data_IF_900601057421
#
_entry.id   IF_900601057421
#
_cell.length_a   1.000
_cell.length_b   1.000
_cell.length_c   1.000
_cell.angle_alpha   90.00
_cell.angle_beta   90.00
_cell.angle_gamma   90.00
#
_symmetry.space_group_name_H-M   'P 1'
#
loop_
_entity.id
_entity.type
_entity.pdbx_description
1 polymer ?
#
# COMPACT_ATOMS: atom_id res chain seq x y z
N UNK A 1 -22.91 -18.47 12.00
CA UNK A 1 -23.26 -17.16 11.11
C UNK A 1 -22.96 -17.82 9.66
N UNK A 2 -24.39 -16.40 9.33
CA UNK A 2 -24.55 -16.04 7.44
C UNK A 2 -24.02 -16.28 6.65
N UNK A 3 -23.89 -16.24 5.86
CA UNK A 3 -22.71 -15.16 4.23
C UNK A 3 -22.89 -14.26 4.43
N UNK A 4 -24.17 -13.06 4.95
CA UNK A 4 -24.01 -11.78 4.76
C UNK A 4 -23.65 -11.19 6.66
N UNK A 5 -22.78 -12.37 7.18
CA UNK A 5 -22.85 -11.33 8.24
C UNK A 5 -21.08 -12.13 8.00
N UNK A 6 -21.24 -13.03 7.38
CA UNK A 6 -18.89 -13.02 7.18
C UNK A 6 -18.82 -12.15 6.30
N UNK A 7 -19.42 -11.60 5.54
CA UNK A 7 -18.82 -10.59 4.18
C UNK A 7 -19.05 -9.37 5.29
N UNK A 8 -19.83 -8.85 5.90
CA UNK A 8 -19.54 -7.89 6.79
C UNK A 8 -18.55 -7.70 7.64
N UNK A 9 -18.13 -8.85 8.06
CA UNK A 9 -17.16 -8.80 9.37
C UNK A 9 -15.70 -8.80 8.43
N UNK A 10 -15.35 -9.64 7.40
CA UNK A 10 -14.51 -9.32 5.87
C UNK A 10 -14.51 -7.94 5.87
N UNK A 11 -15.43 -7.06 5.08
CA UNK A 11 -15.79 -5.76 4.92
C UNK A 11 -15.21 -4.71 5.98
N UNK A 12 -15.02 -5.17 7.45
CA UNK A 12 -14.47 -4.65 8.46
C UNK A 12 -13.37 -4.58 9.02
N UNK A 13 -12.57 -5.80 8.24
CA UNK A 13 -11.49 -6.13 8.79
C UNK A 13 -10.42 -5.58 7.45
N UNK A 14 -11.13 -5.42 6.47
CA UNK A 14 -10.55 -4.09 5.41
C UNK A 14 -10.28 -3.31 5.64
N UNK A 15 -11.42 -2.20 6.12
CA UNK A 15 -11.68 -0.75 6.27
C UNK A 15 -10.92 -0.65 7.06
N UNK A 16 -10.30 -1.69 8.07
CA UNK A 16 -9.17 -1.18 9.60
C UNK A 16 -7.94 -1.58 8.90
N UNK A 17 -7.66 -2.27 7.75
CA UNK A 17 -6.12 -2.66 7.32
C UNK A 17 -5.62 -1.37 6.38
N UNK A 18 -6.75 -0.91 5.86
CA UNK A 18 -6.65 0.42 4.85
C UNK A 18 -6.54 1.36 5.48
N UNK A 19 -7.63 1.39 6.74
CA UNK A 19 -6.77 2.91 7.53
C UNK A 19 -5.56 2.60 8.43
N UNK A 20 -4.87 1.70 8.87
CA UNK A 20 -3.65 1.13 9.18
C UNK A 20 -2.55 1.51 8.17
N UNK A 21 -2.77 1.15 7.22
CA UNK A 21 -1.60 1.16 6.09
C UNK A 21 -1.62 3.05 5.59
N UNK A 22 -3.11 3.06 5.66
CA UNK A 22 -2.59 4.59 5.27
C UNK A 22 -2.12 5.46 6.65
N UNK A 23 -2.09 5.29 7.89
CA UNK A 23 -1.69 5.70 8.85
C UNK A 23 -0.28 5.20 8.73
N UNK A 24 0.43 4.60 8.78
CA UNK A 24 1.52 3.82 8.67
C UNK A 24 2.79 4.86 7.26
N UNK A 25 1.59 5.00 6.28
CA UNK A 25 2.21 5.41 5.17
C UNK A 25 2.45 7.24 5.47
N UNK A 26 1.50 7.51 6.02
CA UNK A 26 1.36 9.70 6.55
C UNK A 26 2.57 9.17 7.04
N UNK A 27 2.61 8.21 8.00
CA UNK A 27 4.02 8.19 9.20
C UNK A 27 5.56 8.22 8.20
N UNK A 28 5.09 7.67 7.63
CA UNK A 28 6.21 7.36 6.50
C UNK A 28 6.71 8.87 5.64
N UNK A 29 5.85 9.23 4.78
CA UNK A 29 5.94 10.42 4.87
C UNK A 29 6.17 11.63 5.60
N UNK A 30 5.77 11.59 6.62
CA UNK A 30 6.40 12.66 7.84
C UNK A 30 7.29 12.42 7.88
N UNK A 31 8.10 11.22 8.15
CA UNK A 31 9.28 10.78 8.62
C UNK A 31 10.42 11.51 7.44
N UNK A 32 9.89 11.23 6.15
CA UNK A 32 10.81 11.36 4.97
C UNK A 32 10.90 12.79 4.77
N UNK A 33 9.54 13.78 4.89
CA UNK A 33 9.36 15.06 4.96
C UNK A 33 10.27 15.99 6.15
N UNK A 34 10.35 15.41 6.67
CA UNK A 34 11.72 15.90 8.48
C UNK A 34 12.96 15.30 8.37
N UNK A 35 13.22 14.21 7.48
CA UNK A 35 14.67 14.52 7.49
C UNK A 35 14.95 13.27 8.45
N UNK A 36 14.02 12.41 9.20
CA UNK A 36 14.18 11.44 10.04
C UNK A 36 14.90 10.60 10.01
N UNK A 37 15.51 9.59 10.91
CA UNK A 37 16.52 8.34 10.43
C UNK A 37 15.93 7.21 10.50
N UNK A 38 16.77 6.20 9.56
CA UNK A 38 15.84 5.08 9.53
C UNK A 38 15.02 4.99 8.37
N UNK A 39 14.68 5.91 7.29
CA UNK A 39 13.59 5.81 6.56
C UNK A 39 12.90 4.68 6.00
N UNK A 40 13.69 3.99 5.58
CA UNK A 40 13.51 2.90 5.07
C UNK A 40 13.11 1.60 5.79
N UNK A 41 12.92 1.76 7.02
CA UNK A 41 12.11 1.22 8.00
C UNK A 41 10.77 1.60 7.89
N UNK A 42 10.56 2.82 8.25
CA UNK A 42 9.33 3.23 7.81
C UNK A 42 8.60 2.83 7.09
N UNK A 43 8.74 3.10 5.98
CA UNK A 43 8.02 3.15 4.59
C UNK A 43 8.30 1.37 4.55
N UNK A 44 9.08 0.58 4.73
CA UNK A 44 8.40 -0.92 4.75
C UNK A 44 7.31 -1.34 5.56
N UNK A 45 7.50 -0.81 6.94
CA UNK A 45 5.98 -1.40 7.48
C UNK A 45 4.85 -0.57 7.01
N UNK A 46 4.70 0.44 6.25
CA UNK A 46 3.91 0.93 4.91
C UNK A 46 3.76 -0.31 4.15
N UNK A 47 4.45 -0.30 3.02
CA UNK A 47 4.88 -1.56 2.30
C UNK A 47 4.40 -2.91 2.80
N UNK A 48 4.50 -3.23 4.24
CA UNK A 48 4.12 -4.47 4.55
C UNK A 48 2.35 -4.27 5.21
N UNK A 49 1.99 -3.03 5.67
CA UNK A 49 0.50 -2.82 5.68
C UNK A 49 -0.16 -3.14 4.61
N UNK A 50 -0.20 -2.20 3.72
CA UNK A 50 -0.47 -2.16 2.64
C UNK A 50 -0.80 -3.47 1.74
N UNK A 51 0.43 -4.51 2.00
CA UNK A 51 0.81 -6.22 1.45
C UNK A 51 -0.55 -6.37 1.82
N UNK A 52 -0.57 -6.54 3.44
CA UNK A 52 -1.87 -7.26 4.15
C UNK A 52 -2.99 -6.80 3.51
N UNK A 53 -3.49 -5.43 3.75
CA UNK A 53 -4.51 -4.79 3.00
C UNK A 53 -4.75 -5.52 1.35
N UNK A 54 -3.96 -5.59 0.59
CA UNK A 54 -4.15 -6.05 -0.66
C UNK A 54 -4.65 -7.45 -0.40
N UNK A 55 -3.98 -8.63 0.28
CA UNK A 55 -4.36 -9.86 0.60
C UNK A 55 -5.78 -9.88 1.06
N UNK A 56 -5.86 -9.22 2.19
CA UNK A 56 -7.48 -9.17 2.81
C UNK A 56 -8.57 -9.07 1.44
N UNK A 57 -8.20 -7.86 0.76
CA UNK A 57 -9.19 -6.97 -0.13
C UNK A 57 -9.45 -8.17 -0.97
N UNK A 58 -8.07 -9.01 -1.82
CA UNK A 58 -8.66 -9.97 -2.93
C UNK A 58 -9.51 -11.01 -2.09
N UNK A 59 -9.14 -11.52 -0.62
CA UNK A 59 -10.15 -12.56 -0.62
C UNK A 59 -11.68 -12.28 -0.34
N UNK A 60 -11.69 -10.76 0.67
CA UNK A 60 -13.52 -9.96 0.42
C UNK A 60 -13.96 -10.35 -0.52
N UNK A 61 -13.53 -9.89 -1.71
CA UNK A 61 -14.14 -9.34 -3.36
C UNK A 61 -14.10 -10.39 -4.20
N UNK A 62 -13.34 -11.54 -3.70
CA UNK A 62 -12.78 -12.40 -4.96
C UNK A 62 -12.01 -12.52 -5.40
N UNK A 63 -11.15 -11.77 -6.01
CA UNK A 63 -9.89 -11.45 -6.59
C UNK A 63 -9.23 -12.17 -6.71
N UNK A 64 -9.23 -13.22 -5.52
CA UNK A 64 -7.71 -14.43 -5.95
C UNK A 64 -7.16 -14.76 -7.33
N UNK A 65 -8.05 -14.77 -8.45
CA UNK A 65 -7.43 -15.33 -9.59
C UNK A 65 -6.99 -13.89 -10.75
N UNK A 66 -7.15 -12.78 -9.84
CA UNK A 66 -6.80 -11.34 -10.61
C UNK A 66 -5.53 -11.49 -11.10
N UNK A 67 -4.49 -11.58 -12.14
CA UNK A 67 -3.23 -10.80 -12.01
C UNK A 67 -2.96 -9.51 -11.65
N UNK A 68 -2.39 -9.13 -10.66
CA UNK A 68 -1.65 -7.69 -10.51
C UNK A 68 -1.15 -7.49 -11.45
N UNK A 69 -1.20 -5.79 -11.58
CA UNK A 69 -1.12 -5.02 -13.10
C UNK A 69 0.51 -4.94 -12.83
N UNK A 70 1.23 -5.08 -14.12
CA UNK A 70 2.79 -5.12 -13.87
C UNK A 70 3.40 -3.53 -13.84
N UNK A 71 4.05 -3.93 -13.01
CA UNK A 71 4.57 -2.41 -12.49
C UNK A 71 5.56 -1.76 -13.30
N UNK A 72 5.46 -0.16 -13.74
CA UNK A 72 6.79 0.37 -14.68
C UNK A 72 7.35 1.01 -13.79
N UNK A 73 8.64 0.70 -13.26
CA UNK A 73 9.71 1.01 -12.62
C UNK A 73 9.88 2.55 -13.55
N UNK A 74 9.97 3.55 -12.43
CA UNK A 74 10.13 4.76 -12.86
C UNK A 74 11.82 5.00 -13.00
N UNK A 75 12.70 5.54 -13.64
CA UNK A 75 14.23 5.97 -13.78
C UNK A 75 14.27 6.48 -12.60
N UNK A 76 15.18 6.62 -11.82
CA UNK A 76 15.40 7.92 -11.09
C UNK A 76 14.20 8.49 -10.24
N UNK A 77 13.21 7.76 -9.84
CA UNK A 77 12.55 8.33 -8.85
C UNK A 77 12.81 8.53 -7.61
N UNK A 78 12.39 9.69 -6.81
CA UNK A 78 12.41 10.13 -5.76
C UNK A 78 11.52 9.09 -4.81
N UNK A 79 12.01 8.67 -3.53
CA UNK A 79 11.45 7.97 -2.55
C UNK A 79 10.30 8.99 -2.12
N UNK A 80 10.25 10.27 -1.88
CA UNK A 80 9.21 10.99 -1.08
C UNK A 80 7.92 11.03 -2.34
N UNK A 81 8.18 11.32 -3.54
CA UNK A 81 6.97 11.04 -4.83
C UNK A 81 6.93 10.08 -4.71
N UNK A 82 7.37 9.02 -4.40
CA UNK A 82 6.75 7.14 -4.72
C UNK A 82 6.09 7.59 -3.81
N UNK A 83 6.21 7.17 -2.03
CA UNK A 83 5.43 7.69 -0.89
C UNK A 83 4.16 8.77 -1.38
N UNK A 84 4.20 9.47 -2.36
CA UNK A 84 3.09 10.95 -2.31
C UNK A 84 2.05 9.79 -3.34
N UNK A 85 2.30 9.38 -4.13
CA UNK A 85 1.84 8.41 -5.65
C UNK A 85 1.39 7.53 -4.90
N UNK A 86 2.31 6.53 -3.82
CA UNK A 86 1.71 5.08 -3.03
C UNK A 86 0.28 5.45 -1.93
N UNK A 87 0.52 6.82 -1.56
CA UNK A 87 -0.68 7.70 -0.68
C UNK A 87 -2.13 7.46 -2.05
N UNK A 88 -1.64 8.42 -3.10
CA UNK A 88 -3.04 8.56 -3.59
C UNK A 88 -3.59 7.20 -4.25
N UNK A 89 -2.69 6.40 -4.56
CA UNK A 89 -3.18 4.93 -5.29
C UNK A 89 -3.91 4.30 -4.19
N UNK A 90 -3.62 4.22 -2.74
CA UNK A 90 -4.20 3.92 -1.67
C UNK A 90 -5.65 4.64 -1.07
N UNK A 91 -5.69 5.84 -1.41
CA UNK A 91 -7.09 6.92 -1.61
C UNK A 91 -8.20 6.13 -2.57
N UNK A 92 -7.56 6.22 -4.07
CA UNK A 92 -8.23 5.56 -4.76
C UNK A 92 -9.16 4.37 -4.38
N UNK A 93 -8.22 2.96 -3.83
CA UNK A 93 -8.19 1.75 -3.52
C UNK A 93 -9.15 1.79 -2.22
N UNK A 94 -9.44 2.92 -1.49
CA UNK A 94 -10.68 2.70 -0.52
C UNK A 94 -12.05 3.57 -0.86
N UNK A 95 -11.49 4.72 -1.72
CA UNK A 95 -12.43 5.03 -2.61
C UNK A 95 -13.32 4.25 -3.66
N UNK A 96 -12.60 2.91 -4.17
CA UNK A 96 -13.36 2.02 -4.73
C UNK A 96 -14.01 0.92 -4.45
N UNK A 97 -13.86 0.46 -3.28
CA UNK A 97 -13.98 -0.46 -2.15
C UNK A 97 -15.45 -0.55 -2.49
N UNK A 98 -16.15 -1.37 -2.75
CA UNK A 98 -17.60 -1.85 -2.65
C UNK A 98 -18.09 -1.55 -4.08
N UNK A 99 -17.52 -0.79 -4.82
CA UNK A 99 -18.51 0.22 -6.40
C UNK A 99 -17.54 -0.47 -7.27
N UNK A 100 -16.37 -0.52 -7.35
CA UNK A 100 -15.60 -1.09 -8.42
C UNK A 100 -13.96 -2.07 -7.89
N UNK A 101 -14.34 -2.73 -7.32
CA UNK A 101 -13.88 -3.86 -6.31
C UNK A 101 -12.23 -3.83 -7.54
N UNK A 102 -12.18 -4.50 -8.21
CA UNK A 102 -11.27 -4.83 -9.10
C UNK A 102 -10.61 -3.67 -9.60
N UNK A 103 -10.83 -2.96 -10.07
CA UNK A 103 -10.10 -1.41 -10.19
C UNK A 103 -9.54 -1.11 -9.30
N UNK A 104 -10.30 -1.00 -7.27
CA UNK A 104 -9.61 -0.47 -6.32
C UNK A 104 -8.96 -1.59 -5.92
N UNK A 105 -8.77 -2.65 -6.42
CA UNK A 105 -7.80 -3.85 -6.16
C UNK A 105 -6.07 -3.42 -6.62
N UNK A 106 -6.38 -3.20 -8.42
CA UNK A 106 -5.38 -2.35 -8.92
C UNK A 106 -4.81 -1.57 -8.30
N UNK A 107 -5.50 -0.44 -7.51
CA UNK A 107 -4.93 1.29 -7.03
C UNK A 107 -3.86 0.24 -6.30
N UNK A 108 -4.48 -0.58 -5.31
CA UNK A 108 -3.92 -1.43 -3.80
C UNK A 108 -2.59 -1.68 -4.27
N UNK A 109 -2.88 -2.41 -5.27
CA UNK A 109 -1.19 -3.31 -5.79
C UNK A 109 0.13 -2.15 -6.03
N UNK A 110 -0.44 -1.06 -7.36
CA UNK A 110 -0.13 -0.01 -7.13
C UNK A 110 0.81 0.56 -6.15
N UNK A 111 -0.23 0.64 -5.10
CA UNK A 111 0.71 1.27 -3.78
C UNK A 111 1.44 0.50 -3.19
N UNK A 112 1.55 -0.87 -3.23
CA UNK A 112 2.35 -2.10 -2.70
C UNK A 112 3.80 -1.71 -3.64
N UNK A 113 3.61 -1.53 -5.12
CA UNK A 113 4.67 -1.73 -5.51
C UNK A 113 5.73 -0.51 -5.50
N UNK A 114 4.89 0.66 -5.67
CA UNK A 114 5.62 2.18 -5.22
C UNK A 114 5.99 1.78 -4.08
N UNK A 115 5.78 1.94 -2.74
CA UNK A 115 6.19 1.69 -1.84
C UNK A 115 7.44 0.88 -1.69
N UNK A 116 7.27 -0.52 -2.63
CA UNK A 116 8.65 -1.55 -2.11
C UNK A 116 9.81 -0.93 -2.85
N UNK A 117 8.92 0.01 -4.14
CA UNK A 117 9.95 0.91 -5.07
C UNK A 117 10.88 1.94 -4.24
N UNK A 118 9.97 2.45 -3.18
CA UNK A 118 11.17 3.50 -2.46
C UNK A 118 11.66 3.04 -1.27
N UNK A 119 11.08 1.94 -0.71
CA UNK A 119 12.17 1.32 0.34
C UNK A 119 13.43 0.60 -0.05
N UNK A 120 13.71 0.07 -2.05
CA UNK A 120 14.81 -0.67 -1.85
C UNK A 120 15.92 0.71 -1.94
N UNK A 121 15.10 1.90 -2.89
CA UNK A 121 15.97 2.79 -3.12
C UNK A 121 16.60 3.05 -1.92
N UNK A 122 15.76 3.48 -1.26
CA UNK A 122 16.14 4.11 0.32
C UNK A 122 17.22 3.12 1.01
N UNK A 123 17.14 1.70 1.09
CA UNK A 123 18.08 0.77 1.26
C UNK A 123 19.07 0.86 0.75
N UNK A 124 19.17 0.83 -0.36
CA UNK A 124 20.41 0.97 -1.22
C UNK A 124 21.14 2.24 -0.86
N UNK A 125 20.78 3.19 -0.90
CA UNK A 125 21.36 4.50 -0.41
C UNK A 125 21.72 4.26 1.21
N UNK A 126 20.78 3.88 1.73
CA UNK A 126 21.50 3.54 3.53
C UNK A 126 23.02 3.04 3.25
N UNK A 127 23.05 1.97 2.54
CA UNK A 127 24.04 1.04 2.44
C UNK A 127 25.58 1.74 2.00
N UNK A 128 25.07 2.86 0.85
CA UNK A 128 26.20 3.62 0.30
C UNK A 128 26.79 4.48 1.67
N UNK A 129 26.33 4.92 2.64
CA UNK A 129 26.66 5.63 3.78
C UNK A 129 27.31 4.73 5.12
N UNK A 130 27.23 3.75 4.82
CA UNK A 130 27.80 2.86 5.90
C UNK A 130 28.76 2.50 4.98
#
# INVERSE_FOLDING_TARGET
>A
MDAAEEQRMLEEKVSKALEEARTKLDAALDHLSNGGTEPEKKVWWAEEAAEYSSLLYSLTYGLEDEDPPVPVRKRNAEPTSLVKESAESLRRATELRGKSSLEGYRYLRTTVYKLRQAHHILEKAGAKKR
#
